data_IF_719429454849
#
_entry.id   IF_719429454849
#
_cell.length_a   1.000
_cell.length_b   1.000
_cell.length_c   1.000
_cell.angle_alpha   90.00
_cell.angle_beta   90.00
_cell.angle_gamma   90.00
#
_symmetry.space_group_name_H-M   'P 1'
#
loop_
_entity.id
_entity.type
_entity.pdbx_description
1 polymer ?
#
# COMPACT_ATOMS: atom_id res chain seq x y z
N UNK A 1 6.96 -39.05 7.52
CA UNK A 1 7.95 -37.85 7.53
C UNK A 1 7.66 -36.67 6.55
N UNK A 2 6.44 -36.28 6.43
CA UNK A 2 6.21 -35.35 4.94
C UNK A 2 5.22 -34.22 5.15
N UNK A 3 4.76 -33.89 6.02
CA UNK A 3 3.71 -32.92 6.93
C UNK A 3 4.52 -32.07 7.58
N UNK A 4 5.44 -31.81 8.21
CA UNK A 4 5.99 -30.98 8.72
C UNK A 4 6.91 -29.65 8.05
N UNK A 5 7.10 -29.54 6.49
CA UNK A 5 7.39 -28.82 5.91
C UNK A 5 7.09 -27.32 5.15
N UNK A 6 5.42 -27.76 4.91
CA UNK A 6 5.06 -26.80 4.36
C UNK A 6 4.27 -25.39 5.88
N UNK A 7 3.82 -25.62 6.77
CA UNK A 7 3.57 -25.33 7.46
C UNK A 7 4.02 -24.17 8.05
N UNK A 8 5.64 -24.59 8.44
CA UNK A 8 6.86 -23.25 8.81
C UNK A 8 6.70 -21.85 7.89
N UNK A 9 6.50 -22.17 6.27
CA UNK A 9 6.76 -21.01 5.09
C UNK A 9 5.97 -20.05 5.40
N UNK A 10 4.69 -20.53 5.58
CA UNK A 10 3.16 -19.41 5.90
C UNK A 10 3.07 -18.95 6.99
N UNK A 11 3.56 -19.79 8.35
CA UNK A 11 3.79 -19.43 9.54
C UNK A 11 4.90 -18.12 9.60
N UNK A 12 6.45 -18.63 9.10
CA UNK A 12 6.93 -17.38 8.84
C UNK A 12 6.98 -16.17 8.33
N UNK A 13 6.43 -15.68 7.19
CA UNK A 13 5.86 -14.72 6.53
C UNK A 13 5.19 -14.22 7.17
N UNK A 14 4.20 -14.91 7.91
CA UNK A 14 3.18 -13.97 8.37
C UNK A 14 4.08 -13.33 9.75
N UNK A 15 4.78 -13.97 10.59
CA UNK A 15 5.38 -13.48 11.44
C UNK A 15 6.39 -12.25 11.39
N UNK A 16 7.03 -12.57 10.25
CA UNK A 16 7.80 -11.45 9.79
C UNK A 16 7.59 -9.99 9.40
N UNK A 17 6.07 -10.43 8.59
CA UNK A 17 5.50 -9.31 8.14
C UNK A 17 4.68 -8.61 9.65
N UNK A 18 4.50 -9.07 10.76
CA UNK A 18 4.53 -8.42 12.08
C UNK A 18 5.35 -8.44 12.78
N UNK A 19 6.84 -8.37 12.51
CA UNK A 19 8.09 -8.24 13.68
C UNK A 19 8.60 -6.74 12.80
N UNK A 20 8.26 -6.64 11.30
CA UNK A 20 9.31 -5.61 11.09
C UNK A 20 8.72 -3.88 11.02
N UNK A 21 7.36 -4.01 11.79
CA UNK A 21 6.76 -3.06 11.78
C UNK A 21 7.18 -2.01 12.97
N UNK A 22 8.50 -1.17 12.88
CA UNK A 22 9.05 -0.20 13.49
C UNK A 22 7.53 0.74 13.54
N UNK A 23 7.45 0.92 14.88
CA UNK A 23 6.31 2.48 15.14
C UNK A 23 7.33 3.36 14.47
N UNK A 24 6.95 3.96 12.94
CA UNK A 24 6.94 4.91 12.75
C UNK A 24 6.44 5.98 13.42
N UNK A 25 6.96 6.89 14.10
CA UNK A 25 6.69 7.98 14.96
C UNK A 25 5.14 8.11 14.39
N UNK A 26 3.66 7.98 14.66
CA UNK A 26 2.59 9.02 14.45
C UNK A 26 2.66 10.14 14.18
N UNK A 27 2.98 10.58 12.94
CA UNK A 27 2.39 12.17 12.89
C UNK A 27 0.63 12.49 12.95
N UNK A 28 0.52 12.86 13.91
CA UNK A 28 -1.04 13.16 14.40
C UNK A 28 -1.60 13.91 13.00
N UNK A 29 -1.93 13.32 12.12
CA UNK A 29 -3.00 14.05 11.14
C UNK A 29 -3.89 13.46 11.31
N UNK A 30 -5.14 13.04 12.14
CA UNK A 30 -6.36 12.43 12.22
C UNK A 30 -6.21 11.37 12.01
N UNK A 31 -5.51 10.48 13.39
CA UNK A 31 -6.30 9.06 13.59
C UNK A 31 -5.88 8.19 12.27
N UNK A 32 -5.54 8.43 11.41
CA UNK A 32 -5.35 7.41 10.50
C UNK A 32 -4.31 6.27 10.60
N UNK A 33 -4.84 4.86 10.71
CA UNK A 33 -4.45 3.59 10.78
C UNK A 33 -3.88 3.34 9.42
N UNK A 34 -2.74 3.36 9.73
CA UNK A 34 -1.56 2.95 8.48
C UNK A 34 -1.39 1.46 8.07
N UNK A 35 -1.65 0.94 8.86
CA UNK A 35 -2.17 -0.64 8.63
C UNK A 35 -3.54 -0.63 7.74
N UNK A 36 -4.37 -0.56 8.19
CA UNK A 36 -5.66 -0.03 7.12
C UNK A 36 -4.96 0.72 6.17
N UNK A 37 -4.68 1.43 5.58
CA UNK A 37 -4.05 1.85 4.28
C UNK A 37 -3.42 1.15 4.11
N UNK A 38 -2.45 0.27 4.03
CA UNK A 38 -1.85 -0.53 3.20
C UNK A 38 -2.22 -1.87 2.55
N UNK A 39 -3.42 -2.56 3.76
CA UNK A 39 -4.54 -3.34 3.19
C UNK A 39 -5.54 -3.20 1.85
N UNK A 40 -5.56 -1.99 1.86
CA UNK A 40 -5.92 -1.43 0.17
C UNK A 40 -5.12 -1.68 -1.16
N UNK A 41 -3.80 -1.74 -0.32
CA UNK A 41 -2.85 -1.94 -1.83
C UNK A 41 -2.52 -3.43 -1.84
N UNK A 42 -2.68 -4.58 -0.90
CA UNK A 42 -2.61 -6.02 -0.89
C UNK A 42 -2.89 -6.82 -2.25
N UNK A 43 -4.12 -6.00 -2.84
CA UNK A 43 -4.78 -7.11 -4.32
C UNK A 43 -3.89 -6.54 -5.66
N UNK A 44 -2.77 -5.25 -5.28
CA UNK A 44 -1.98 -4.52 -6.29
C UNK A 44 -0.69 -5.29 -6.27
N UNK A 45 -0.54 -5.93 -5.58
CA UNK A 45 1.24 -6.37 -4.83
C UNK A 45 1.84 -7.26 -6.30
N UNK A 46 0.79 -8.07 -7.11
CA UNK A 46 1.13 -8.70 -8.59
C UNK A 46 1.48 -7.85 -9.60
N UNK A 47 1.32 -6.69 -9.41
CA UNK A 47 1.31 -5.34 -10.42
C UNK A 47 2.88 -4.81 -9.70
N UNK A 48 2.28 -4.61 -8.43
CA UNK A 48 3.88 -3.24 -7.57
C UNK A 48 4.87 -4.23 -7.66
N UNK A 49 5.17 -5.43 -7.41
CA UNK A 49 6.12 -6.29 -7.60
C UNK A 49 6.67 -7.03 -9.27
N UNK A 50 6.11 -6.32 -10.09
CA UNK A 50 6.28 -7.40 -11.42
C UNK A 50 6.01 -8.81 -11.23
N UNK A 51 5.27 -9.78 -10.61
CA UNK A 51 5.71 -11.16 -10.12
C UNK A 51 4.67 -11.54 -10.91
N UNK A 52 3.62 -11.14 -11.08
CA UNK A 52 2.16 -12.20 -12.07
C UNK A 52 1.44 -11.13 -13.08
N UNK A 53 1.70 -9.90 -13.07
CA UNK A 53 0.69 -9.04 -14.25
C UNK A 53 1.46 -7.54 -14.16
N UNK A 54 1.55 -7.49 -15.97
CA UNK A 54 1.90 -6.22 -15.86
C UNK A 54 0.71 -5.00 -15.90
N UNK A 55 -0.24 -5.33 -15.33
CA UNK A 55 -1.50 -4.41 -15.30
C UNK A 55 -1.94 -4.75 -13.48
N UNK A 56 -2.46 -3.78 -13.38
CA UNK A 56 -3.36 -3.57 -11.91
C UNK A 56 -4.86 -4.38 -12.18
N UNK A 57 -5.09 -5.12 -10.80
CA UNK A 57 -6.13 -6.27 -11.22
C UNK A 57 -7.41 -5.13 -10.82
N UNK A 58 -8.69 -6.13 -11.64
CA UNK A 58 -9.97 -4.89 -11.31
C UNK A 58 -10.17 -5.17 -10.17
N UNK A 59 -10.00 -5.97 -8.99
CA UNK A 59 -10.11 -5.67 -7.59
C UNK A 59 -8.85 -4.66 -6.76
N UNK A 60 -7.60 -4.98 -7.51
CA UNK A 60 -6.68 -3.73 -7.50
C UNK A 60 -7.05 -2.01 -7.16
N UNK A 61 -7.91 -1.93 -8.36
CA UNK A 61 -8.10 -0.71 -8.90
C UNK A 61 -9.92 -0.28 -8.25
N UNK A 62 -10.29 -1.26 -7.69
CA UNK A 62 -11.57 -1.17 -6.59
C UNK A 62 -11.37 -0.65 -5.49
N UNK A 63 -10.42 -1.31 -4.86
CA UNK A 63 -9.66 -0.77 -3.23
C UNK A 63 -8.98 0.32 -3.34
N UNK A 64 -8.03 0.66 -4.45
CA UNK A 64 -7.74 2.04 -4.47
C UNK A 64 -8.87 3.09 -4.55
N UNK A 65 -9.68 3.30 -5.81
CA UNK A 65 -10.76 3.64 -5.33
C UNK A 65 -11.84 4.18 -4.25
N UNK A 66 -12.20 2.71 -3.49
CA UNK A 66 -12.51 3.15 -2.02
C UNK A 66 -11.84 3.90 -0.92
N UNK A 67 -10.53 3.36 -1.10
CA UNK A 67 -9.31 4.85 -0.75
C UNK A 67 -9.33 5.80 -0.60
N UNK A 68 -9.78 5.91 -1.70
CA UNK A 68 -9.64 7.79 -2.54
C UNK A 68 -10.69 8.17 -1.78
N UNK A 69 -12.06 7.54 -2.03
CA UNK A 69 -13.17 7.79 -1.41
C UNK A 69 -13.25 8.57 -0.02
N UNK A 70 -12.72 7.53 0.55
CA UNK A 70 -12.80 7.69 2.45
C UNK A 70 -11.55 8.49 2.78
N UNK A 71 -10.24 9.44 1.64
CA UNK A 71 -9.38 9.86 1.92
C UNK A 71 -10.24 11.30 1.38
N UNK A 72 -10.90 12.09 2.10
CA UNK A 72 -11.11 13.48 1.92
C UNK A 72 -11.07 14.36 3.25
N UNK A 73 -10.44 15.66 2.65
CA UNK A 73 -9.85 17.09 3.73
C UNK A 73 -8.70 16.68 4.59
N UNK A 74 -8.87 16.88 5.65
CA UNK A 74 -7.40 16.73 6.64
C UNK A 74 -7.18 15.11 6.71
N UNK A 75 -8.22 13.82 6.36
CA UNK A 75 -7.88 12.86 6.25
C UNK A 75 -6.43 12.24 4.99
N UNK A 76 -6.79 13.26 3.69
CA UNK A 76 -6.00 13.04 2.70
C UNK A 76 -4.61 13.00 3.23
N UNK A 77 -4.01 13.90 3.93
CA UNK A 77 -2.81 14.27 4.48
C UNK A 77 -2.01 12.84 5.07
N UNK A 78 -3.52 12.50 6.23
CA UNK A 78 -2.89 11.08 6.88
C UNK A 78 -2.40 9.83 6.65
N UNK A 79 -3.29 9.88 4.99
CA UNK A 79 -3.02 8.88 4.19
C UNK A 79 -1.84 8.47 3.20
N UNK A 80 -1.16 10.01 2.47
CA UNK A 80 -0.55 10.54 1.82
C UNK A 80 0.92 10.06 3.01
N UNK A 81 1.04 10.22 4.15
CA UNK A 81 1.84 9.96 5.34
C UNK A 81 1.94 8.50 4.86
N UNK A 82 0.74 7.49 5.37
CA UNK A 82 0.74 6.35 5.07
C UNK A 82 1.82 5.65 3.83
N UNK A 83 1.19 6.06 3.02
CA UNK A 83 1.70 5.86 2.02
C UNK A 83 3.27 5.71 1.20
N UNK A 84 3.77 7.10 1.89
CA UNK A 84 5.30 7.11 1.96
C UNK A 84 6.33 6.42 2.50
N UNK A 85 5.66 6.19 3.94
CA UNK A 85 6.82 5.63 4.82
C UNK A 85 6.46 4.14 4.75
N UNK A 86 5.22 3.49 3.82
CA UNK A 86 5.15 2.39 3.33
C UNK A 86 5.87 2.07 2.38
N UNK A 87 6.05 3.05 1.08
CA UNK A 87 6.84 2.99 0.04
C UNK A 87 8.26 2.79 0.01
N UNK A 88 8.72 3.44 1.05
CA UNK A 88 9.84 2.90 1.59
C UNK A 88 10.34 2.22 2.22
N UNK A 89 9.03 1.19 2.36
CA UNK A 89 9.57 -0.10 3.65
C UNK A 89 9.58 -1.35 2.55
N UNK A 90 9.18 -1.49 1.07
CA UNK A 90 8.95 -2.20 0.74
C UNK A 90 10.10 -3.07 -0.07
N UNK A 91 11.03 -4.13 -0.10
CA UNK A 91 12.08 -4.30 -1.03
C UNK A 91 11.53 -5.01 -2.31
N UNK A 92 12.17 -4.29 -3.03
CA UNK A 92 11.60 -4.80 -4.67
C UNK A 92 10.29 -4.15 -4.95
N UNK A 93 9.91 -3.02 -4.52
CA UNK A 93 9.16 -2.11 -5.64
C UNK A 93 9.50 -1.48 -6.24
N UNK A 94 8.64 -1.59 -6.98
CA UNK A 94 8.98 -1.02 -8.88
C UNK A 94 8.36 -0.04 -8.69
N UNK A 95 9.82 1.09 -8.63
CA UNK A 95 8.68 2.68 -8.72
C UNK A 95 7.85 3.11 -9.57
N UNK A 96 8.56 2.51 -10.87
CA UNK A 96 7.34 3.15 -12.10
C UNK A 96 5.93 2.04 -12.00
N UNK A 97 5.54 0.91 -11.21
CA UNK A 97 4.62 0.55 -11.12
C UNK A 97 4.07 1.44 -10.34
N UNK A 98 4.62 1.65 -9.38
CA UNK A 98 3.89 2.30 -7.81
C UNK A 98 3.70 4.08 -8.40
N UNK A 99 4.15 4.44 -9.39
CA UNK A 99 4.08 5.82 -10.03
C UNK A 99 2.69 5.51 -10.67
N UNK A 100 2.38 4.72 -11.67
CA UNK A 100 1.60 4.64 -12.89
C UNK A 100 0.33 3.89 -12.49
N UNK A 101 0.13 3.62 -11.37
CA UNK A 101 -0.61 2.75 -10.44
C UNK A 101 -2.29 3.62 -10.78
N UNK A 102 -2.21 4.88 -10.13
CA UNK A 102 -2.73 5.40 -9.82
C UNK A 102 -3.69 6.21 -11.34
N UNK A 103 -2.83 6.24 -12.34
CA UNK A 103 -3.36 6.33 -13.79
C UNK A 103 -4.00 5.49 -14.42
N UNK A 104 -3.32 4.42 -14.22
CA UNK A 104 -3.69 2.80 -14.97
C UNK A 104 -5.37 2.14 -14.14
N UNK A 105 -5.39 3.04 -12.73
CA UNK A 105 -6.43 2.67 -12.44
C UNK A 105 -7.81 3.56 -12.06
N UNK A 106 -7.42 4.88 -13.06
CA UNK A 106 -8.51 6.13 -13.76
C UNK A 106 -8.64 6.77 -12.43
N UNK A 107 -8.19 6.75 -11.30
CA UNK A 107 -8.14 7.46 -9.98
C UNK A 107 -7.20 8.51 -10.43
N UNK A 108 -8.16 9.72 -10.43
CA UNK A 108 -7.83 11.20 -10.35
C UNK A 108 -6.63 11.77 -9.85
N UNK A 109 -5.90 12.16 -10.30
CA UNK A 109 -4.48 12.55 -9.74
C UNK A 109 -4.26 13.75 -9.12
N UNK A 110 -5.55 13.79 -7.85
CA UNK A 110 -5.45 15.08 -7.25
C UNK A 110 -4.93 14.61 -5.65
N UNK A 111 -3.62 14.08 -5.37
CA UNK A 111 -2.67 13.84 -4.77
C UNK A 111 -3.00 13.07 -3.21
N UNK A 112 -4.19 12.41 -3.60
CA UNK A 112 -4.28 11.50 -2.02
C UNK A 112 -3.62 10.07 -1.77
N UNK A 113 -3.69 9.48 -3.37
CA UNK A 113 -3.23 8.19 -3.70
C UNK A 113 -2.14 7.98 -4.51
N UNK A 114 -1.10 8.90 -4.59
CA UNK A 114 0.17 8.38 -5.13
C UNK A 114 1.14 8.07 -4.31
N UNK A 115 1.52 6.81 -4.44
CA UNK A 115 2.80 6.18 -3.28
C UNK A 115 3.95 6.95 -3.74
N UNK A 116 3.95 7.79 -4.49
CA UNK A 116 5.25 9.52 -4.38
C UNK A 116 5.11 10.50 -4.20
N UNK A 117 3.76 10.96 -4.01
CA UNK A 117 3.51 12.16 -4.30
C UNK A 117 3.84 13.15 -2.86
N UNK A 118 3.86 14.43 -3.52
CA UNK A 118 4.53 15.48 -2.01
C UNK A 118 2.87 16.00 -1.34
N UNK A 119 3.13 15.05 -0.55
CA UNK A 119 2.00 15.01 0.83
C UNK A 119 1.29 16.76 1.54
N UNK A 120 2.11 17.10 0.93
CA UNK A 120 2.05 18.99 1.57
C UNK A 120 0.73 19.44 0.19
N UNK A 121 0.42 18.94 -0.66
CA UNK A 121 -0.23 19.11 -1.52
C UNK A 121 -1.76 18.04 -1.63
N UNK A 122 -1.58 17.37 -0.98
CA UNK A 122 -2.74 16.89 -0.78
C UNK A 122 -3.56 16.96 0.04
#
# INVERSE_FOLDING_TARGET
MSALTKASLAAVVAVVFLTTLKPGAAVMSGNVDCIKVQQYFTPCAGYLFNRFSSNPSPGCCASLRSLNAQSKGPVRQGVCECLKRNAASFPGLIQEHATSLSTKCGIPLNTAVSLNADCRRA
#
